data_IF_535654841457
#
_entry.id   IF_535654841457
#
_cell.length_a   1.000
_cell.length_b   1.000
_cell.length_c   1.000
_cell.angle_alpha   90.00
_cell.angle_beta   90.00
_cell.angle_gamma   90.00
#
_symmetry.space_group_name_H-M   'P 1'
#
loop_
_entity.id
_entity.type
_entity.pdbx_description
1 polymer ?
#
# COMPACT_ATOMS: atom_id res chain seq x y z
N UNK A 1 -22.91 -5.69 -4.75
CA UNK A 1 -23.38 -4.27 -4.23
C UNK A 1 -22.85 -4.17 -2.96
N UNK A 2 -22.18 -3.58 -2.60
CA UNK A 2 -21.39 -3.93 -1.54
C UNK A 2 -21.99 -2.90 -0.53
N UNK A 3 -22.44 -3.39 0.80
CA UNK A 3 -23.33 -2.36 1.83
C UNK A 3 -22.76 -1.24 2.29
N UNK A 4 -23.11 -0.15 1.97
CA UNK A 4 -22.54 0.97 2.47
C UNK A 4 -22.20 1.18 3.69
N UNK A 5 -22.58 0.27 4.87
CA UNK A 5 -21.93 0.17 6.23
C UNK A 5 -21.02 -0.88 6.48
N UNK A 6 -20.86 -1.40 5.62
CA UNK A 6 -19.29 -2.17 5.55
C UNK A 6 -18.18 -1.42 4.96
N UNK A 7 -18.52 -0.63 4.24
CA UNK A 7 -17.27 0.75 3.46
C UNK A 7 -17.05 1.70 4.30
N UNK A 8 -18.15 1.93 5.48
CA UNK A 8 -17.94 2.84 6.61
C UNK A 8 -17.19 2.77 7.70
N UNK A 9 -17.21 1.10 8.05
CA UNK A 9 -16.64 0.19 8.99
C UNK A 9 -15.14 0.01 8.42
N UNK A 10 -14.70 -0.40 7.17
CA UNK A 10 -13.42 -0.43 6.53
C UNK A 10 -12.37 0.64 6.92
N UNK A 11 -13.24 1.73 6.86
CA UNK A 11 -12.43 3.48 6.77
C UNK A 11 -11.50 3.46 7.79
N UNK A 12 -11.78 3.69 9.22
CA UNK A 12 -10.51 3.15 9.57
C UNK A 12 -9.61 2.20 9.46
N UNK A 13 -9.59 1.42 9.48
CA UNK A 13 -8.60 0.33 8.92
C UNK A 13 -7.94 0.44 7.40
N UNK A 14 -8.35 1.33 6.44
CA UNK A 14 -7.89 1.94 5.31
C UNK A 14 -7.12 3.57 5.78
N UNK A 15 -7.82 4.00 6.50
CA UNK A 15 -6.96 5.57 7.00
C UNK A 15 -5.44 4.98 7.67
N UNK A 16 -5.55 4.20 8.24
CA UNK A 16 -4.22 3.09 9.40
C UNK A 16 -3.41 2.46 8.48
N UNK A 17 -4.37 2.04 7.27
CA UNK A 17 -3.18 1.19 6.67
C UNK A 17 -2.46 2.77 5.48
N UNK A 18 -2.98 3.43 5.42
CA UNK A 18 -2.49 4.48 4.66
C UNK A 18 -1.31 5.22 5.42
N UNK A 19 -1.74 5.39 6.37
CA UNK A 19 -0.51 6.21 7.06
C UNK A 19 0.75 5.12 7.38
N UNK A 20 0.40 3.85 7.51
CA UNK A 20 2.19 2.90 7.63
C UNK A 20 2.16 2.78 6.39
N UNK A 21 1.92 3.23 4.90
CA UNK A 21 2.12 3.04 3.82
C UNK A 21 3.36 4.36 3.88
N UNK A 22 2.47 5.42 4.31
CA UNK A 22 3.37 7.10 4.29
C UNK A 22 4.79 6.45 4.94
N UNK A 23 4.64 6.11 6.30
CA UNK A 23 5.76 6.04 6.97
C UNK A 23 6.73 4.99 6.43
N UNK A 24 6.77 3.83 5.70
CA UNK A 24 7.28 3.21 5.28
C UNK A 24 8.10 4.16 3.73
N UNK A 25 7.22 4.59 2.77
CA UNK A 25 7.50 5.48 1.40
C UNK A 25 8.72 6.77 1.73
N UNK A 26 8.81 6.57 3.15
CA UNK A 26 10.28 7.30 3.86
C UNK A 26 11.47 7.17 3.16
N UNK A 27 11.43 5.71 3.21
CA UNK A 27 12.45 5.13 3.33
C UNK A 27 12.81 5.19 1.30
N UNK A 28 12.20 5.97 0.49
CA UNK A 28 12.92 5.32 -1.12
C UNK A 28 12.94 7.24 -1.40
N UNK A 29 13.36 8.10 -0.55
CA UNK A 29 13.38 9.36 -0.50
C UNK A 29 13.07 9.74 -1.79
N UNK A 30 12.26 9.75 -2.15
CA UNK A 30 10.83 10.07 -2.96
C UNK A 30 10.24 11.49 -2.21
N UNK A 31 9.90 12.48 -3.04
CA UNK A 31 8.80 13.96 -2.50
C UNK A 31 7.73 13.53 -3.44
N UNK A 32 7.17 14.77 -2.84
CA UNK A 32 5.81 15.27 -3.66
C UNK A 32 5.27 13.95 -4.63
N UNK A 33 4.91 13.82 -5.69
CA UNK A 33 4.01 13.10 -6.34
C UNK A 33 4.35 11.72 -6.71
N UNK A 34 6.13 11.73 -6.69
CA UNK A 34 6.53 10.10 -6.82
C UNK A 34 6.27 9.57 -5.57
N UNK A 35 6.13 10.08 -4.38
CA UNK A 35 6.21 9.37 -2.99
C UNK A 35 4.83 8.88 -3.06
N UNK A 36 3.56 10.31 -3.39
CA UNK A 36 2.59 9.60 -3.25
C UNK A 36 1.95 8.45 -4.50
N UNK A 37 2.41 8.22 -5.75
CA UNK A 37 1.83 7.96 -6.43
C UNK A 37 2.27 6.04 -6.19
N UNK A 38 3.70 6.08 -5.35
CA UNK A 38 4.31 4.83 -4.86
C UNK A 38 3.37 4.49 -3.36
N UNK A 39 2.74 4.82 -2.82
CA UNK A 39 1.76 5.04 -1.78
C UNK A 39 0.39 4.51 -2.09
N UNK A 40 -0.06 4.60 -3.68
CA UNK A 40 -1.58 4.71 -3.88
C UNK A 40 -0.85 3.53 -4.69
N UNK A 41 0.13 2.98 -5.27
CA UNK A 41 0.05 1.99 -6.16
C UNK A 41 0.58 0.74 -5.49
N UNK A 42 0.60 0.88 -4.19
CA UNK A 42 1.73 0.02 -2.79
C UNK A 42 -0.31 -0.59 -1.98
N UNK A 43 -1.29 0.32 -2.22
CA UNK A 43 -2.22 0.75 -1.50
C UNK A 43 -3.16 -0.85 -2.08
N UNK A 44 -3.17 -0.17 -3.91
CA UNK A 44 -4.37 -1.08 -4.72
C UNK A 44 -3.55 -2.45 -5.24
N UNK A 45 -1.93 -2.71 -4.66
CA UNK A 45 -1.77 -3.87 -5.09
C UNK A 45 -2.12 -4.82 -4.01
N UNK A 46 -1.66 -4.43 -2.39
CA UNK A 46 -2.33 -4.54 -1.22
C UNK A 46 -3.28 -5.63 -1.26
N UNK A 47 -4.60 -4.58 -1.67
CA UNK A 47 -6.17 -4.80 -2.04
C UNK A 47 -6.69 -5.89 -2.71
N UNK A 48 -5.80 -6.19 -3.82
CA UNK A 48 -5.81 -6.87 -4.91
C UNK A 48 -4.82 -8.14 -5.28
N UNK A 49 -4.22 -8.78 -3.77
CA UNK A 49 -3.45 -9.56 -3.02
C UNK A 49 -3.62 -9.62 -1.92
N UNK A 50 -5.20 -10.09 -1.84
CA UNK A 50 -5.65 -10.56 -0.08
C UNK A 50 -5.10 -11.63 0.73
N UNK A 51 -4.85 -12.67 -0.60
CA UNK A 51 -4.01 -13.89 -0.08
C UNK A 51 -2.74 -14.43 0.06
N UNK A 52 -1.93 -13.07 0.24
CA UNK A 52 -0.65 -13.03 0.54
C UNK A 52 -0.34 -12.49 2.08
N UNK A 53 -1.71 -11.79 2.06
CA UNK A 53 -1.50 -11.31 3.51
C UNK A 53 -1.33 -11.48 5.04
N UNK A 54 -2.36 -13.28 4.96
CA UNK A 54 -2.69 -14.26 6.06
C UNK A 54 -0.94 -15.09 6.39
N UNK A 55 -0.21 -15.03 5.45
CA UNK A 55 0.96 -15.68 5.60
C UNK A 55 1.85 -15.13 6.17
N UNK A 56 1.74 -13.61 6.81
CA UNK A 56 3.09 -12.87 6.69
C UNK A 56 2.72 -11.56 7.60
N UNK A 57 3.63 -11.26 8.53
CA UNK A 57 3.38 -10.05 9.46
C UNK A 57 2.61 -8.66 7.95
N UNK A 58 2.14 -7.81 8.56
CA UNK A 58 1.17 -7.16 7.84
C UNK A 58 2.41 -5.76 7.42
N UNK A 59 3.60 -5.61 8.11
CA UNK A 59 4.50 -4.77 7.85
C UNK A 59 5.80 -5.16 6.99
N UNK A 60 5.44 -6.73 7.12
CA UNK A 60 6.52 -7.49 6.21
C UNK A 60 5.51 -7.20 4.98
N UNK A 61 4.40 -7.54 4.62
CA UNK A 61 3.65 -7.36 3.35
C UNK A 61 3.75 -5.84 2.56
N UNK A 62 3.70 -4.89 3.74
CA UNK A 62 3.25 -3.40 3.10
C UNK A 62 5.27 -3.17 2.60
N UNK A 63 6.25 -3.80 3.54
CA UNK A 63 7.78 -3.62 2.96
C UNK A 63 7.72 -4.45 1.45
N UNK A 64 7.48 -5.79 1.07
CA UNK A 64 7.84 -6.35 0.14
C UNK A 64 6.83 -5.67 -1.01
N UNK A 65 5.95 -5.52 -0.72
CA UNK A 65 4.84 -4.96 -2.10
C UNK A 65 5.41 -3.62 -2.70
N UNK A 66 5.61 -2.86 -1.71
CA UNK A 66 6.45 -1.30 -1.85
C UNK A 66 7.74 -1.24 -2.43
N UNK A 67 8.65 -2.36 -2.24
CA UNK A 67 9.60 -2.66 -2.46
C UNK A 67 9.67 -3.01 -4.32
N UNK A 68 8.49 -3.77 -4.59
CA UNK A 68 8.25 -4.21 -5.63
C UNK A 68 7.73 -3.52 -6.75
N UNK A 69 6.50 -2.46 -6.52
CA UNK A 69 6.03 -1.13 -6.86
C UNK A 69 7.21 -0.42 -7.11
N UNK A 70 8.00 0.09 -6.41
CA UNK A 70 8.73 0.99 -6.72
C UNK A 70 9.67 0.59 -7.83
N UNK A 71 10.51 -0.71 -7.59
CA UNK A 71 11.41 -1.44 -8.82
C UNK A 71 10.82 -2.02 -9.76
N UNK A 72 9.64 -2.07 -9.92
CA UNK A 72 8.38 -1.96 -11.11
C UNK A 72 8.97 -0.63 -11.96
N UNK A 73 8.87 0.25 -11.31
CA UNK A 73 8.37 1.68 -11.85
C UNK A 73 9.87 2.48 -12.44
N UNK A 74 11.09 1.97 -11.55
CA UNK A 74 12.43 1.90 -12.28
C UNK A 74 13.03 1.17 -13.42
N UNK A 75 11.85 -0.28 -13.20
CA UNK A 75 12.84 -1.32 -14.81
C UNK A 75 12.13 -0.39 -15.96
N UNK A 76 11.50 1.11 -16.29
CA UNK A 76 10.69 1.57 -17.56
C UNK A 76 11.33 2.43 -17.85
N UNK A 77 13.25 2.89 -17.60
CA UNK A 77 14.17 3.74 -18.04
C UNK A 77 15.08 2.78 -18.59
#
# INVERSE_FOLDING_TARGET
>A
MTDPANVQALKPEMDALWGQLNSYAVRYHLSGAERDRLVEHTFIELANEPETIPEKPVEQAIAETMHRVFMSGKSAH
#
